data_IF_647964023864
#
_entry.id   IF_647964023864
#
_cell.length_a   1.000
_cell.length_b   1.000
_cell.length_c   1.000
_cell.angle_alpha   90.00
_cell.angle_beta   90.00
_cell.angle_gamma   90.00
#
_symmetry.space_group_name_H-M   'P 1'
#
loop_
_entity.id
_entity.type
_entity.pdbx_description
1 polymer ?
#
# COMPACT_ATOMS: atom_id res chain seq x y z
N UNK A 1 12.54 -2.46 20.21
CA UNK A 1 12.13 -2.78 19.02
C UNK A 1 13.49 -2.91 17.82
N UNK A 2 14.04 -3.03 17.23
CA UNK A 2 14.98 -3.16 16.39
C UNK A 2 14.20 -2.48 15.16
N UNK A 3 14.83 -1.97 13.97
CA UNK A 3 13.74 -1.54 12.88
C UNK A 3 13.93 -2.61 12.33
N UNK A 4 14.50 -3.60 11.95
CA UNK A 4 14.52 -5.28 11.22
C UNK A 4 13.41 -6.01 12.02
N UNK A 5 13.12 -6.13 13.17
CA UNK A 5 12.04 -6.22 13.76
C UNK A 5 10.76 -5.92 13.56
N UNK A 6 10.63 -5.26 13.72
CA UNK A 6 9.65 -4.25 13.24
C UNK A 6 8.99 -4.78 11.71
N UNK A 7 9.99 -4.39 10.91
CA UNK A 7 9.77 -4.62 9.67
C UNK A 7 9.45 -6.40 9.18
N UNK A 8 10.04 -7.33 9.59
CA UNK A 8 9.41 -8.60 9.98
C UNK A 8 8.20 -8.79 10.82
N UNK A 9 7.65 -8.12 11.65
CA UNK A 9 6.55 -8.50 12.42
C UNK A 9 5.37 -7.90 11.31
N UNK A 10 5.41 -6.38 10.43
CA UNK A 10 4.44 -6.10 9.27
C UNK A 10 4.65 -7.27 8.44
N UNK A 11 5.82 -7.46 7.29
CA UNK A 11 5.30 -8.72 6.67
C UNK A 11 4.79 -9.87 7.37
N UNK A 12 4.95 -10.22 8.10
CA UNK A 12 4.35 -11.49 8.48
C UNK A 12 2.84 -10.97 9.01
N UNK A 13 2.70 -10.04 9.54
CA UNK A 13 1.09 -10.24 9.60
C UNK A 13 -0.03 -9.30 8.32
N UNK A 14 1.09 -8.75 7.66
CA UNK A 14 0.99 -8.27 5.82
C UNK A 14 0.53 -9.83 5.55
N UNK A 15 1.50 -10.93 5.51
CA UNK A 15 1.11 -12.41 4.53
C UNK A 15 0.03 -12.80 5.56
N UNK A 16 -0.83 -13.20 6.74
CA UNK A 16 -1.43 -13.39 7.29
C UNK A 16 -2.72 -12.73 6.80
N UNK A 17 -2.47 -11.51 6.90
CA UNK A 17 -4.16 -10.18 6.17
C UNK A 17 -4.48 -10.81 4.90
N UNK A 18 -3.42 -11.05 4.11
CA UNK A 18 -3.61 -11.15 2.76
C UNK A 18 -4.05 -12.91 2.23
N UNK A 19 -3.78 -13.83 3.64
CA UNK A 19 -4.70 -15.11 3.66
C UNK A 19 -6.37 -14.81 3.13
N UNK A 20 -6.52 -14.07 4.12
CA UNK A 20 -7.83 -13.70 4.63
C UNK A 20 -8.59 -12.94 3.35
N UNK A 21 -7.96 -11.88 2.40
CA UNK A 21 -7.84 -10.58 1.47
C UNK A 21 -7.20 -11.37 0.20
N UNK A 22 -7.51 -12.17 0.16
CA UNK A 22 -6.65 -13.11 -1.13
C UNK A 22 -6.58 -12.21 -2.42
N UNK A 23 -7.32 -11.66 -2.63
CA UNK A 23 -7.64 -10.88 -3.66
C UNK A 23 -6.61 -9.78 -4.40
N UNK A 24 -6.38 -8.78 -2.80
CA UNK A 24 -5.57 -8.16 -2.83
C UNK A 24 -3.62 -8.63 -2.85
N UNK A 25 -3.85 -9.81 -2.94
CA UNK A 25 -2.31 -10.01 -3.83
C UNK A 25 -2.18 -11.09 -4.78
N UNK A 26 -3.32 -10.30 -5.53
CA UNK A 26 -3.15 -10.64 -7.17
C UNK A 26 -3.35 -9.63 -8.03
N UNK A 27 -3.51 -10.01 -9.44
CA UNK A 27 -3.06 -8.62 -10.28
C UNK A 27 -4.45 -8.02 -11.00
N UNK A 28 -4.55 -7.30 -11.43
CA UNK A 28 -5.85 -6.37 -12.30
C UNK A 28 -5.10 -6.67 -13.89
N UNK A 29 -6.06 -7.57 -14.79
CA UNK A 29 -5.88 -7.76 -15.65
C UNK A 29 -7.26 -7.58 -17.11
N UNK A 30 -7.13 -7.19 -18.25
CA UNK A 30 -8.43 -7.32 -18.76
C UNK A 30 -8.56 -8.73 -19.31
N UNK A 31 -10.36 -8.65 -19.15
CA UNK A 31 -10.56 -10.21 -19.17
C UNK A 31 -10.79 -9.93 -21.27
N UNK A 32 -11.56 -11.05 -21.50
CA UNK A 32 -11.96 -10.90 -23.29
C UNK A 32 -12.88 -9.84 -23.45
N UNK A 33 -13.42 -9.27 -23.18
CA UNK A 33 -14.16 -8.09 -23.26
C UNK A 33 -13.80 -6.62 -23.10
N UNK A 34 -12.46 -7.11 -22.82
CA UNK A 34 -11.35 -5.59 -22.39
C UNK A 34 -11.93 -4.92 -20.93
N UNK A 35 -12.66 -5.62 -20.16
CA UNK A 35 -13.10 -5.20 -18.71
C UNK A 35 -11.81 -5.76 -17.38
N UNK A 36 -11.88 -5.05 -16.42
CA UNK A 36 -10.64 -5.39 -16.16
C UNK A 36 -11.13 -6.19 -14.76
N UNK A 37 -10.56 -7.53 -14.62
CA UNK A 37 -10.58 -8.35 -13.64
C UNK A 37 -9.75 -8.72 -12.34
N UNK A 38 -9.65 -9.17 -11.36
CA UNK A 38 -8.30 -9.59 -10.02
C UNK A 38 -8.40 -10.82 -10.66
N UNK A 39 -7.05 -11.31 -11.12
CA UNK A 39 -6.31 -12.61 -11.16
C UNK A 39 -5.87 -12.72 -9.66
N UNK A 40 -6.65 -14.00 -9.04
CA UNK A 40 -6.06 -14.04 -7.72
C UNK A 40 -4.84 -15.32 -7.72
N UNK A 41 -3.51 -15.02 -8.38
CA UNK A 41 -2.04 -15.84 -8.81
C UNK A 41 -1.97 -15.44 -7.57
N UNK A 42 -1.84 -14.84 -6.45
CA UNK A 42 -0.94 -15.13 -5.25
C UNK A 42 0.73 -14.39 -5.73
N UNK A 43 0.28 -13.21 -6.49
CA UNK A 43 1.57 -12.48 -7.10
C UNK A 43 2.16 -11.56 -5.75
N UNK A 44 1.39 -11.36 -4.87
CA UNK A 44 1.79 -11.14 -3.54
C UNK A 44 1.51 -9.00 -3.64
N UNK A 45 2.10 -8.76 -2.80
CA UNK A 45 2.09 -7.17 -2.72
C UNK A 45 3.35 -6.18 -2.33
N UNK A 46 3.53 -5.08 -3.28
CA UNK A 46 5.21 -4.49 -2.89
C UNK A 46 4.66 -3.70 -1.22
N UNK A 47 5.80 -4.31 -1.04
CA UNK A 47 6.54 -3.94 1.05
C UNK A 47 7.53 -3.05 0.60
N UNK A 48 7.18 -1.95 0.85
CA UNK A 48 8.55 -0.55 0.76
C UNK A 48 8.52 -0.28 2.22
N UNK A 49 10.16 -0.31 2.68
CA UNK A 49 10.86 0.04 3.95
C UNK A 49 11.23 1.26 3.62
N UNK A 50 11.50 2.42 4.39
CA UNK A 50 12.48 3.71 4.26
C UNK A 50 12.33 4.46 5.23
N UNK A 51 13.85 4.95 5.27
CA UNK A 51 14.11 5.91 6.26
C UNK A 51 13.79 6.97 6.22
N UNK A 52 14.32 8.62 6.96
CA UNK A 52 13.64 10.06 7.01
C UNK A 52 15.10 10.06 8.19
N UNK A 53 15.69 10.80 7.80
CA UNK A 53 16.80 12.29 8.65
C UNK A 53 15.62 12.87 9.29
N UNK A 54 14.46 13.10 9.59
CA UNK A 54 13.58 14.03 10.64
C UNK A 54 12.63 13.14 11.03
N UNK A 55 12.34 13.91 12.47
CA UNK A 55 11.51 13.61 13.16
C UNK A 55 9.71 13.57 12.88
N UNK A 56 9.00 13.08 12.99
CA UNK A 56 7.82 12.69 12.70
C UNK A 56 7.06 14.45 13.37
N UNK A 57 7.47 14.91 13.87
CA UNK A 57 6.88 16.10 14.84
C UNK A 57 7.36 17.05 13.79
N UNK A 58 7.93 17.17 12.97
CA UNK A 58 8.74 18.17 12.20
C UNK A 58 8.16 18.26 10.70
N UNK A 59 7.24 17.06 10.42
CA UNK A 59 6.65 17.32 9.30
C UNK A 59 5.41 18.02 9.26
N UNK A 60 5.23 19.02 8.50
CA UNK A 60 4.02 19.70 8.07
C UNK A 60 2.92 18.89 7.48
N UNK A 61 2.06 18.13 7.97
CA UNK A 61 0.72 17.35 7.38
C UNK A 61 -0.30 17.98 7.23
N UNK A 62 -0.56 19.36 6.96
CA UNK A 62 -1.27 20.28 6.72
C UNK A 62 -1.22 20.82 5.18
N UNK A 63 0.41 20.95 4.58
CA UNK A 63 1.05 20.86 3.52
C UNK A 63 2.23 19.68 3.32
N UNK A 64 1.68 18.87 2.85
CA UNK A 64 2.36 17.29 2.36
C UNK A 64 3.01 17.76 1.51
N UNK A 65 2.90 18.14 0.12
CA UNK A 65 3.53 18.69 -0.78
C UNK A 65 4.63 19.48 -0.70
N UNK A 66 5.04 20.45 0.39
CA UNK A 66 5.88 21.03 1.32
C UNK A 66 6.90 20.03 2.11
N UNK A 67 6.21 19.61 2.42
CA UNK A 67 7.17 18.37 4.00
C UNK A 67 7.47 17.32 3.56
N UNK A 68 6.76 16.76 2.51
CA UNK A 68 6.89 15.32 1.99
C UNK A 68 7.02 15.17 0.23
N UNK A 69 6.19 16.49 -0.25
CA UNK A 69 6.40 16.22 -1.83
C UNK A 69 6.57 15.12 -2.45
N UNK A 70 5.40 14.39 -2.17
CA UNK A 70 5.17 12.72 -2.73
C UNK A 70 6.04 11.76 -2.53
N UNK A 71 6.98 11.83 -1.52
CA UNK A 71 7.71 10.71 -0.99
C UNK A 71 6.98 9.72 -0.22
N UNK A 72 5.87 9.91 0.70
CA UNK A 72 5.37 9.05 0.60
C UNK A 72 4.69 8.49 0.36
N UNK A 73 4.09 8.51 -0.94
CA UNK A 73 3.17 8.01 -2.13
C UNK A 73 4.00 6.65 -2.81
N UNK A 74 3.66 5.83 -2.78
CA UNK A 74 4.33 4.69 -3.90
C UNK A 74 4.22 4.99 -5.19
N UNK A 75 4.56 4.80 -6.21
CA UNK A 75 4.76 4.91 -7.68
C UNK A 75 3.89 3.94 -7.81
N UNK A 76 2.68 4.01 -7.85
CA UNK A 76 1.49 2.91 -8.44
C UNK A 76 1.30 2.85 -10.07
N UNK A 77 2.56 1.74 -10.34
CA UNK A 77 2.73 1.14 -11.65
C UNK A 77 1.96 0.28 -11.79
N UNK A 78 1.05 -0.40 -11.18
CA UNK A 78 0.14 -1.15 -11.54
C UNK A 78 -1.21 -1.23 -10.55
N UNK A 79 -2.54 -0.94 -10.64
CA UNK A 79 -3.50 -0.89 -9.81
C UNK A 79 -3.90 0.68 -9.46
N UNK A 80 -5.78 0.40 -9.45
CA UNK A 80 -6.24 2.06 -8.94
C UNK A 80 -6.20 1.39 -7.65
N UNK A 81 -5.96 2.45 -6.84
CA UNK A 81 -6.28 2.70 -5.42
C UNK A 81 -7.36 3.40 -5.02
N UNK A 82 -8.71 3.03 -4.90
CA UNK A 82 -9.91 3.98 -5.01
C UNK A 82 -10.70 3.56 -3.72
N UNK A 83 -10.30 4.48 -2.25
CA UNK A 83 -10.68 4.62 -1.14
C UNK A 83 -11.92 5.82 -1.38
N UNK A 84 -12.99 4.81 -1.12
CA UNK A 84 -14.18 5.52 -1.52
C UNK A 84 -14.62 5.48 0.11
N UNK A 85 -14.61 6.84 0.78
CA UNK A 85 -14.80 7.21 2.20
C UNK A 85 -16.71 7.17 1.98
N UNK A 86 -17.44 6.48 2.22
CA UNK A 86 -19.02 6.73 2.39
C UNK A 86 -18.66 7.38 3.89
N UNK A 87 -19.58 8.32 4.15
CA UNK A 87 -20.28 9.43 5.45
C UNK A 87 -21.52 8.87 5.52
N UNK A 88 -21.67 8.01 6.25
CA UNK A 88 -23.36 7.68 6.90
C UNK A 88 -24.13 9.03 7.31
N UNK A 89 -25.62 9.27 7.11
CA UNK A 89 -26.22 9.97 7.61
C UNK A 89 -26.34 9.87 9.10
#
# INVERSE_FOLDING_TARGET
>A
MSPETMVDTIKRSLAGVLSTYYPLAGEIVQNKNGEPEVVCNNSGVEFVYAHADVELKDLDFYHPDHSVKGKLVPSINRGLLSVQVNQKP
#
